data_IF_080627259979
#
_entry.id   IF_080627259979
#
_cell.length_a   1.000
_cell.length_b   1.000
_cell.length_c   1.000
_cell.angle_alpha   90.00
_cell.angle_beta   90.00
_cell.angle_gamma   90.00
#
_symmetry.space_group_name_H-M   'P 1'
#
loop_
_entity.id
_entity.type
_entity.pdbx_description
1 polymer ?
#
# COMPACT_ATOMS: atom_id res chain seq x y z
N UNK A 1 -31.52 -56.31 -35.27
CA UNK A 1 -33.21 -56.32 -36.06
C UNK A 1 -33.85 -56.53 -34.07
N UNK A 2 -34.73 -56.33 -33.66
CA UNK A 2 -35.16 -54.74 -33.78
C UNK A 2 -34.77 -53.94 -32.61
N UNK A 3 -34.14 -52.68 -32.51
CA UNK A 3 -35.04 -51.58 -33.04
C UNK A 3 -36.00 -50.81 -32.14
N UNK A 4 -36.37 -49.70 -31.38
CA UNK A 4 -36.02 -48.10 -32.08
C UNK A 4 -36.22 -47.48 -30.75
N UNK A 5 -35.53 -45.96 -30.30
CA UNK A 5 -36.25 -45.16 -30.48
C UNK A 5 -35.69 -43.83 -30.12
N UNK A 6 -35.37 -42.90 -30.82
CA UNK A 6 -35.01 -41.90 -30.23
C UNK A 6 -35.69 -40.45 -29.80
N UNK A 7 -34.80 -39.55 -28.86
CA UNK A 7 -35.51 -38.40 -28.93
C UNK A 7 -34.65 -37.26 -28.18
N UNK A 8 -33.29 -36.63 -28.34
CA UNK A 8 -33.95 -35.24 -29.07
C UNK A 8 -33.84 -34.01 -27.75
N UNK A 9 -33.03 -33.66 -27.35
CA UNK A 9 -32.88 -32.66 -26.17
C UNK A 9 -31.93 -31.61 -26.59
N UNK A 10 -32.05 -30.95 -27.54
CA UNK A 10 -31.58 -29.27 -27.99
C UNK A 10 -32.15 -28.21 -27.30
N UNK A 11 -32.03 -27.21 -26.57
CA UNK A 11 -31.83 -26.06 -26.67
C UNK A 11 -32.98 -25.43 -25.52
N UNK A 12 -32.87 -24.96 -24.58
CA UNK A 12 -33.96 -23.83 -24.29
C UNK A 12 -33.30 -22.89 -24.04
N UNK A 13 -33.79 -22.17 -25.27
CA UNK A 13 -33.16 -20.39 -25.26
C UNK A 13 -35.08 -19.91 -25.20
N UNK A 14 -35.06 -18.41 -24.81
CA UNK A 14 -36.41 -17.69 -24.88
C UNK A 14 -37.39 -17.83 -24.05
N UNK A 15 -38.45 -17.39 -22.87
CA UNK A 15 -39.13 -17.11 -22.74
C UNK A 15 -38.67 -15.50 -21.73
N UNK A 16 -38.94 -14.61 -21.44
CA UNK A 16 -40.15 -13.95 -21.98
C UNK A 16 -39.73 -11.73 -21.89
N UNK A 17 -40.35 -11.81 -23.24
CA UNK A 17 -40.47 -10.34 -23.72
C UNK A 17 -42.07 -10.54 -23.63
N UNK A 18 -42.83 -9.24 -22.87
CA UNK A 18 -44.01 -8.15 -22.79
C UNK A 18 -44.48 -8.14 -21.54
N UNK A 19 -43.81 -7.23 -21.09
CA UNK A 19 -44.97 -6.10 -20.34
C UNK A 19 -43.89 -4.89 -20.62
N UNK A 20 -45.06 -4.24 -21.40
CA UNK A 20 -44.55 -2.66 -21.69
C UNK A 20 -45.90 -2.43 -23.00
N UNK A 21 -46.83 -2.32 -23.05
CA UNK A 21 -47.89 -1.75 -24.04
C UNK A 21 -49.14 -1.09 -23.20
N UNK A 22 -49.57 -0.33 -22.51
CA UNK A 22 -50.83 1.11 -22.48
C UNK A 22 -50.43 1.80 -21.31
N UNK A 23 -49.95 3.02 -22.26
CA UNK A 23 -50.67 4.23 -21.48
C UNK A 23 -50.04 5.16 -22.05
N UNK A 24 -50.56 5.38 -23.96
CA UNK A 24 -50.59 6.50 -24.02
C UNK A 24 -52.24 7.26 -24.45
N UNK A 25 -52.69 7.61 -23.85
CA UNK A 25 -53.29 9.13 -24.48
C UNK A 25 -53.89 10.11 -23.35
N UNK A 26 -53.80 11.37 -24.11
CA UNK A 26 -54.10 12.54 -23.51
C UNK A 26 -52.68 13.59 -22.90
N UNK A 27 -52.22 14.67 -23.57
CA UNK A 27 -52.45 15.72 -23.74
C UNK A 27 -51.70 16.47 -24.79
N UNK A 28 -51.81 17.71 -24.91
CA UNK A 28 -50.96 18.92 -26.08
C UNK A 28 -50.59 19.59 -25.83
N UNK A 29 -49.38 19.79 -26.57
CA UNK A 29 -48.53 21.53 -26.81
C UNK A 29 -48.36 22.09 -25.35
N UNK A 30 -47.09 22.19 -25.25
CA UNK A 30 -45.92 23.29 -24.88
C UNK A 30 -44.67 22.93 -25.22
N UNK A 31 -44.50 23.28 -26.66
CA UNK A 31 -42.74 23.43 -26.78
C UNK A 31 -42.36 24.54 -27.04
N UNK A 32 -42.01 24.69 -25.67
CA UNK A 32 -40.79 25.91 -25.11
C UNK A 32 -39.69 25.28 -25.69
N UNK A 33 -38.31 25.70 -26.21
CA UNK A 33 -37.47 25.53 -26.73
C UNK A 33 -36.45 25.20 -25.13
N UNK A 34 -36.73 23.99 -24.56
CA UNK A 34 -35.56 23.76 -23.73
C UNK A 34 -34.10 23.43 -24.20
N UNK A 35 -33.50 24.74 -24.38
CA UNK A 35 -32.16 24.94 -24.39
C UNK A 35 -31.46 23.83 -23.55
N UNK A 36 -30.81 22.39 -24.41
CA UNK A 36 -30.44 21.28 -23.80
C UNK A 36 -28.91 22.16 -23.91
N UNK A 37 -28.50 22.56 -22.67
CA UNK A 37 -27.52 23.43 -22.25
C UNK A 37 -26.39 21.86 -22.08
N UNK A 38 -25.94 21.11 -23.00
CA UNK A 38 -24.63 20.33 -22.90
C UNK A 38 -23.93 21.12 -21.99
N UNK A 39 -23.86 20.22 -20.84
CA UNK A 39 -22.85 20.91 -19.08
C UNK A 39 -22.01 20.02 -20.19
N UNK A 40 -21.01 20.95 -20.85
CA UNK A 40 -19.50 20.57 -21.28
C UNK A 40 -19.08 19.40 -20.37
N UNK A 41 -18.26 18.44 -20.33
CA UNK A 41 -17.42 17.48 -19.39
C UNK A 41 -17.02 18.26 -18.69
N UNK A 42 -16.96 18.43 -17.31
CA UNK A 42 -15.99 19.15 -16.40
C UNK A 42 -14.85 18.47 -16.67
N UNK A 43 -13.86 18.96 -17.26
CA UNK A 43 -12.58 18.45 -17.45
C UNK A 43 -12.11 18.41 -15.73
N UNK A 44 -11.51 16.84 -15.66
CA UNK A 44 -10.86 16.57 -13.99
C UNK A 44 -10.07 17.66 -14.15
N UNK A 45 -10.02 18.47 -13.05
CA UNK A 45 -8.71 19.58 -12.51
C UNK A 45 -7.61 19.43 -12.75
N UNK A 46 -7.06 20.10 -13.36
CA UNK A 46 -5.74 19.71 -13.50
C UNK A 46 -5.10 19.36 -12.29
N UNK A 47 -4.30 18.32 -12.14
CA UNK A 47 -3.18 17.49 -11.30
C UNK A 47 -3.10 18.24 -10.04
N UNK A 48 -3.81 18.65 -8.98
CA UNK A 48 -3.73 19.98 -7.90
C UNK A 48 -2.27 20.24 -7.28
N UNK A 49 -1.47 19.24 -7.26
CA UNK A 49 -0.22 19.00 -6.56
C UNK A 49 1.27 18.65 -7.88
N UNK A 50 0.90 18.52 -9.21
CA UNK A 50 2.30 18.17 -9.96
C UNK A 50 3.32 17.17 -9.52
N UNK A 51 2.85 15.91 -8.70
CA UNK A 51 4.15 14.90 -8.38
C UNK A 51 4.83 15.12 -9.41
N UNK A 52 5.98 14.94 -9.23
CA UNK A 52 7.10 14.51 -10.71
C UNK A 52 8.19 13.13 -10.23
N UNK A 53 8.34 12.55 -11.13
CA UNK A 53 9.33 11.39 -11.17
C UNK A 53 10.53 12.04 -10.21
N UNK A 54 11.00 10.85 -9.02
CA UNK A 54 12.47 11.11 -8.50
C UNK A 54 13.48 10.37 -9.17
N UNK A 55 14.09 11.24 -10.13
CA UNK A 55 14.80 10.24 -11.06
C UNK A 55 16.43 9.79 -10.34
N UNK A 56 16.80 10.41 -9.42
CA UNK A 56 17.39 10.32 -8.64
C UNK A 56 17.19 8.91 -7.83
N UNK A 57 16.07 8.52 -7.18
CA UNK A 57 15.57 7.26 -6.46
C UNK A 57 15.55 6.20 -7.53
N UNK A 58 14.90 6.42 -9.10
CA UNK A 58 14.17 5.73 -9.78
C UNK A 58 15.98 5.02 -10.06
N UNK A 59 16.89 5.51 -10.63
CA UNK A 59 18.05 5.01 -11.00
C UNK A 59 18.76 4.18 -9.29
N UNK A 60 18.55 4.87 -8.44
CA UNK A 60 19.27 4.24 -7.17
C UNK A 60 18.93 2.88 -7.20
N UNK A 61 17.53 2.28 -7.32
CA UNK A 61 16.96 1.15 -7.47
C UNK A 61 16.88 0.53 -8.45
N UNK A 62 17.27 1.32 -9.69
CA UNK A 62 17.92 0.18 -11.11
C UNK A 62 18.68 -0.56 -10.78
N UNK A 63 18.71 -1.68 -10.14
CA UNK A 63 20.00 -2.58 -10.05
C UNK A 63 19.97 -3.94 -10.88
N UNK A 64 21.32 -4.14 -11.26
CA UNK A 64 21.40 -5.25 -12.09
C UNK A 64 22.16 -6.90 -11.38
N UNK A 65 22.31 -6.79 -9.97
CA UNK A 65 22.85 -7.17 -8.96
C UNK A 65 23.37 -7.34 -7.84
N UNK A 66 24.17 -7.82 -7.28
CA UNK A 66 25.21 -7.76 -6.07
C UNK A 66 24.06 -7.08 -5.09
N UNK A 67 23.14 -8.22 -4.61
CA UNK A 67 21.98 -8.51 -3.41
C UNK A 67 20.42 -7.91 -4.63
N UNK A 68 19.37 -6.89 -4.16
CA UNK A 68 18.23 -6.31 -4.17
C UNK A 68 18.49 -6.20 -5.41
N UNK A 69 17.26 -6.80 -6.47
CA UNK A 69 17.01 -6.31 -7.71
C UNK A 69 15.55 -5.91 -8.41
N UNK A 70 15.30 -6.47 -7.19
CA UNK A 70 13.20 -6.31 -7.50
C UNK A 70 12.63 -6.42 -5.98
N UNK A 71 11.40 -5.95 -6.05
CA UNK A 71 10.92 -6.18 -4.88
C UNK A 71 9.87 -4.86 -4.47
N UNK A 72 8.68 -5.53 -3.83
CA UNK A 72 7.87 -4.83 -3.26
C UNK A 72 7.98 -4.46 -1.35
N UNK A 73 6.96 -3.88 -1.02
CA UNK A 73 6.92 -2.90 0.46
C UNK A 73 7.41 -1.96 -0.12
N UNK A 74 8.77 -1.19 -0.12
CA UNK A 74 9.45 -0.02 -0.47
C UNK A 74 9.31 0.71 0.73
N UNK A 75 9.42 -0.23 2.17
CA UNK A 75 9.31 1.22 2.97
C UNK A 75 10.53 1.03 3.16
N UNK A 76 10.94 2.75 4.81
CA UNK A 76 12.13 3.22 4.76
C UNK A 76 12.33 4.26 6.54
N UNK A 77 13.19 3.69 7.16
CA UNK A 77 13.59 4.24 8.50
C UNK A 77 15.02 4.71 8.54
N UNK A 78 15.05 5.71 8.94
CA UNK A 78 16.06 7.05 8.79
C UNK A 78 16.66 6.18 9.76
N UNK A 79 18.39 6.25 10.09
CA UNK A 79 18.94 5.39 11.35
C UNK A 79 19.61 6.79 11.75
N UNK A 80 19.48 6.68 13.03
CA UNK A 80 20.38 7.87 13.62
C UNK A 80 22.17 8.50 13.31
N UNK A 81 22.69 7.34 12.69
CA UNK A 81 24.20 7.30 11.80
C UNK A 81 23.88 7.91 10.72
N UNK A 82 23.11 8.12 9.93
CA UNK A 82 22.59 8.50 9.01
C UNK A 82 22.60 7.94 7.51
N UNK A 83 22.94 6.32 7.89
CA UNK A 83 22.22 5.70 7.08
C UNK A 83 20.36 5.44 7.29
N UNK A 84 20.09 5.00 5.71
CA UNK A 84 18.71 4.60 5.59
C UNK A 84 18.12 3.04 5.32
N UNK A 85 17.13 2.56 6.52
CA UNK A 85 16.93 0.83 6.59
C UNK A 85 16.11 1.23 5.61
N UNK A 86 15.78 0.50 4.45
CA UNK A 86 14.87 0.03 3.46
C UNK A 86 14.17 -1.50 3.74
N UNK A 87 12.85 -1.32 3.93
CA UNK A 87 12.19 -2.76 4.02
C UNK A 87 11.32 -3.39 2.92
N UNK A 88 11.67 -4.65 2.57
CA UNK A 88 11.00 -5.67 1.38
C UNK A 88 10.11 -6.63 1.86
N UNK A 89 9.47 -6.66 0.94
CA UNK A 89 8.05 -8.01 1.35
C UNK A 89 9.08 -9.21 0.34
N UNK A 90 8.26 -9.63 -0.72
CA UNK A 90 8.63 -10.26 -2.08
C UNK A 90 9.99 -10.22 -2.40
N UNK A 91 11.22 -10.29 -2.37
CA UNK A 91 12.35 -9.55 -2.97
C UNK A 91 12.94 -10.49 -4.05
N UNK A 92 13.52 -10.40 -5.36
CA UNK A 92 14.16 -11.01 -6.14
C UNK A 92 15.70 -10.65 -5.58
N UNK A 93 16.14 -11.50 -5.39
CA UNK A 93 17.57 -11.57 -5.65
C UNK A 93 18.65 -12.29 -7.04
N UNK A 94 19.86 -12.10 -6.83
CA UNK A 94 20.38 -12.76 -8.09
C UNK A 94 20.97 -11.49 -9.09
N UNK A 95 20.69 -11.58 -10.41
CA UNK A 95 21.58 -10.67 -11.36
C UNK A 95 20.05 -10.39 -12.34
N UNK A 96 20.16 -9.57 -13.73
CA UNK A 96 19.31 -8.87 -14.41
C UNK A 96 20.46 -8.88 -15.59
N UNK A 97 19.78 -9.36 -16.48
CA UNK A 97 20.36 -9.68 -18.04
C UNK A 97 20.66 -8.11 -18.73
N UNK A 98 21.42 -7.89 -19.40
CA UNK A 98 21.46 -6.47 -20.69
C UNK A 98 20.50 -6.61 -20.93
N UNK A 99 19.65 -7.34 -21.02
CA UNK A 99 18.11 -7.36 -22.04
C UNK A 99 16.71 -7.24 -21.13
N UNK A 100 17.27 -6.84 -19.55
CA UNK A 100 16.14 -7.00 -18.82
C UNK A 100 15.50 -7.53 -18.29
N UNK A 101 15.73 -9.08 -18.42
CA UNK A 101 15.51 -10.34 -18.30
C UNK A 101 15.84 -10.72 -16.55
N UNK A 102 15.80 -11.42 -15.71
CA UNK A 102 16.32 -12.11 -14.94
C UNK A 102 16.15 -14.12 -15.30
N UNK A 103 17.13 -14.53 -14.79
CA UNK A 103 16.95 -15.73 -14.68
C UNK A 103 16.08 -16.85 -14.27
N UNK A 104 15.51 -17.30 -14.71
CA UNK A 104 14.44 -18.57 -14.26
C UNK A 104 14.43 -19.05 -12.74
N UNK A 105 15.71 -19.64 -12.30
CA UNK A 105 16.66 -19.53 -11.56
C UNK A 105 17.02 -18.43 -10.22
N UNK A 106 16.60 -17.16 -10.70
CA UNK A 106 16.42 -15.88 -9.35
C UNK A 106 15.61 -16.31 -8.58
N UNK A 107 16.76 -15.88 -6.96
CA UNK A 107 15.48 -16.32 -6.16
C UNK A 107 14.70 -15.85 -5.55
N UNK A 108 13.23 -15.35 -5.14
CA UNK A 108 12.22 -14.80 -4.57
C UNK A 108 12.44 -15.02 -3.63
N UNK A 109 12.32 -14.36 -2.38
CA UNK A 109 12.74 -14.52 -0.88
C UNK A 109 11.30 -13.42 -0.32
N UNK A 110 11.02 -13.92 1.12
CA UNK A 110 9.91 -13.20 1.12
C UNK A 110 9.67 -11.83 1.99
N UNK A 111 10.62 -11.37 2.65
CA UNK A 111 11.68 -10.16 3.37
C UNK A 111 12.77 -10.39 2.71
N UNK A 112 13.27 -9.05 2.69
CA UNK A 112 14.28 -8.44 3.51
C UNK A 112 14.79 -7.16 3.35
N UNK A 113 15.72 -6.86 4.49
CA UNK A 113 16.53 -5.24 4.53
C UNK A 113 17.42 -4.63 3.59
N UNK A 114 17.33 -3.52 3.49
CA UNK A 114 18.45 -3.21 2.58
C UNK A 114 18.48 -1.90 3.00
N UNK A 115 19.97 -2.18 3.11
CA UNK A 115 20.79 -0.53 4.25
C UNK A 115 21.62 0.26 3.22
N UNK A 116 20.93 1.26 3.26
CA UNK A 116 21.65 2.56 2.33
C UNK A 116 22.45 3.86 3.10
N UNK A 117 23.37 3.54 2.70
CA UNK A 117 24.56 4.26 2.96
C UNK A 117 25.48 5.13 1.57
N UNK A 118 24.97 6.31 1.44
CA UNK A 118 24.69 7.44 0.40
C UNK A 118 24.09 6.34 -0.55
N UNK A 119 24.95 5.83 -1.95
CA UNK A 119 24.67 5.41 -3.11
C UNK A 119 24.90 3.73 -2.66
N UNK A 120 25.37 3.68 -1.40
CA UNK A 120 25.92 2.29 -1.24
C UNK A 120 24.44 1.59 -1.00
N UNK A 121 23.99 0.25 -1.58
CA UNK A 121 22.89 -0.03 -0.91
C UNK A 121 23.67 -1.83 -0.41
N UNK A 122 23.29 -2.16 0.36
CA UNK A 122 23.38 -3.50 1.43
C UNK A 122 22.26 -4.39 1.33
N UNK A 123 22.14 -5.17 0.48
CA UNK A 123 21.07 -6.31 1.25
C UNK A 123 21.42 -7.31 2.19
N UNK A 124 20.62 -7.30 3.42
CA UNK A 124 20.42 -8.25 4.27
C UNK A 124 19.41 -9.32 4.27
N UNK A 125 19.57 -10.46 4.64
CA UNK A 125 18.80 -11.64 4.23
C UNK A 125 19.80 -13.11 4.65
N UNK A 126 18.96 -13.84 4.85
CA UNK A 126 19.27 -15.09 5.83
C UNK A 126 19.94 -16.17 4.65
N UNK A 127 20.81 -17.31 4.56
CA UNK A 127 21.05 -18.13 4.44
C UNK A 127 21.97 -17.95 3.28
N UNK A 128 22.41 -18.44 2.25
CA UNK A 128 23.38 -17.99 1.35
C UNK A 128 23.19 -17.30 0.09
N UNK A 129 23.99 -17.30 -0.57
CA UNK A 129 24.25 -16.38 -2.04
C UNK A 129 23.47 -17.66 -3.16
N UNK A 130 23.44 -19.21 -2.73
CA UNK A 130 22.71 -20.20 -3.11
C UNK A 130 21.42 -20.31 -2.91
N UNK A 131 21.22 -20.29 -1.60
CA UNK A 131 20.21 -20.19 -0.79
C UNK A 131 19.63 -19.55 -0.08
N UNK A 132 18.83 -18.21 -0.57
CA UNK A 132 19.05 -17.42 0.28
C UNK A 132 17.56 -17.57 1.11
N UNK A 133 17.41 -17.17 2.23
CA UNK A 133 16.32 -17.26 2.95
C UNK A 133 15.69 -15.60 3.08
N UNK A 134 14.64 -15.03 3.46
CA UNK A 134 13.73 -14.15 3.89
C UNK A 134 14.71 -13.48 5.00
N UNK A 135 15.00 -12.52 5.36
CA UNK A 135 15.64 -11.81 6.84
C UNK A 135 14.89 -12.61 7.94
N UNK A 136 13.77 -12.47 7.99
CA UNK A 136 12.46 -13.30 9.16
C UNK A 136 11.83 -14.15 8.64
N UNK A 137 11.65 -14.60 9.38
CA UNK A 137 11.11 -16.35 8.88
C UNK A 137 10.19 -16.74 9.99
N UNK A 138 8.96 -17.09 10.01
CA UNK A 138 8.09 -17.55 10.98
C UNK A 138 8.56 -18.93 11.35
N UNK A 139 7.81 -19.25 12.85
CA UNK A 139 7.88 -20.32 13.36
C UNK A 139 6.94 -21.69 12.70
N UNK A 140 5.90 -20.82 11.83
CA UNK A 140 5.06 -21.82 10.87
C UNK A 140 5.18 -21.87 9.59
N UNK A 141 6.31 -22.90 9.31
CA UNK A 141 6.71 -22.55 7.47
C UNK A 141 5.59 -22.77 6.70
N UNK A 142 4.18 -22.68 6.86
CA UNK A 142 3.05 -22.44 5.98
C UNK A 142 2.58 -21.04 5.99
N UNK A 143 3.69 -20.59 6.71
CA UNK A 143 3.12 -18.76 7.08
C UNK A 143 4.40 -17.87 5.92
N UNK A 144 4.15 -16.75 5.81
CA UNK A 144 5.57 -15.71 6.16
C UNK A 144 5.01 -14.36 6.25
N UNK A 145 6.43 -13.31 6.25
CA UNK A 145 6.01 -12.32 6.98
C UNK A 145 6.28 -11.26 5.70
N UNK A 146 5.47 -10.09 5.56
CA UNK A 146 5.80 -9.08 4.73
C UNK A 146 6.02 -7.54 5.51
N UNK A 147 6.73 -7.08 5.36
CA UNK A 147 6.96 -5.71 6.43
C UNK A 147 5.96 -4.60 6.32
N UNK A 148 5.86 -4.09 7.50
CA UNK A 148 4.95 -3.25 8.24
C UNK A 148 6.05 -1.83 8.27
N UNK A 149 5.53 -0.79 8.35
CA UNK A 149 6.38 0.13 9.04
C UNK A 149 7.02 0.54 10.41
N UNK A 150 8.26 1.00 10.04
CA UNK A 150 8.97 0.76 11.87
C UNK A 150 9.32 2.02 12.30
N UNK A 151 10.00 2.38 13.52
CA UNK A 151 10.98 3.14 14.00
C UNK A 151 11.90 2.84 14.87
N UNK A 152 12.88 4.25 15.08
CA UNK A 152 14.12 3.74 16.24
C UNK A 152 13.60 4.84 17.45
N UNK A 153 14.09 3.94 17.92
CA UNK A 153 14.21 4.66 19.83
C UNK A 153 15.75 3.84 20.94
N UNK A 154 16.38 5.13 20.60
CA UNK A 154 17.90 4.61 20.96
C UNK A 154 18.58 4.00 20.18
N UNK A 155 19.17 3.25 21.25
CA UNK A 155 19.79 2.16 20.03
C UNK A 155 19.02 0.90 19.77
N UNK A 156 17.48 1.21 18.97
CA UNK A 156 17.07 -0.16 18.72
C UNK A 156 16.19 0.30 17.43
N UNK A 157 15.97 -0.38 16.61
CA UNK A 157 14.72 -0.56 15.40
C UNK A 157 13.69 -1.63 15.92
N UNK A 158 12.55 -1.02 15.88
CA UNK A 158 11.26 -1.63 15.85
C UNK A 158 10.81 -1.72 14.31
N UNK A 159 10.28 -2.84 13.87
CA UNK A 159 10.09 -3.10 12.62
C UNK A 159 8.78 -3.77 12.66
N UNK A 160 7.54 -3.64 12.18
CA UNK A 160 6.61 -4.45 12.16
C UNK A 160 6.46 -5.45 10.92
N UNK A 161 6.07 -6.63 11.17
CA UNK A 161 5.62 -7.67 10.22
C UNK A 161 4.19 -8.04 10.11
N UNK A 162 3.41 -8.20 9.06
CA UNK A 162 2.31 -8.93 8.54
C UNK A 162 2.77 -10.38 8.61
N UNK A 163 2.01 -11.10 9.00
CA UNK A 163 2.08 -12.57 8.73
C UNK A 163 0.91 -13.08 7.79
N UNK A 164 1.41 -14.08 7.03
CA UNK A 164 0.21 -14.22 6.07
C UNK A 164 0.09 -15.72 5.87
N UNK A 165 -0.78 -16.46 5.38
CA UNK A 165 -0.71 -17.79 5.18
C UNK A 165 -1.60 -18.27 3.82
N UNK A 166 -1.28 -18.98 3.10
CA UNK A 166 -2.12 -19.54 1.73
C UNK A 166 -3.47 -19.76 2.26
N UNK A 167 -4.72 -19.75 1.81
CA UNK A 167 -6.26 -19.54 2.28
C UNK A 167 -6.61 -20.67 1.04
N UNK A 168 -5.84 -20.41 -0.35
CA UNK A 168 -6.56 -20.91 -1.12
C UNK A 168 -5.60 -20.86 -2.95
N UNK A 169 -5.29 -21.86 -3.39
CA UNK A 169 -4.44 -21.53 -4.48
C UNK A 169 -4.61 -20.55 -5.40
N UNK A 170 -2.86 -20.52 -5.66
CA UNK A 170 -3.11 -19.09 -6.97
C UNK A 170 -2.16 -18.15 -5.95
N UNK A 171 -2.18 -16.82 -7.53
CA UNK A 171 -1.36 -15.86 -6.55
C UNK A 171 -2.51 -14.85 -5.45
N UNK A 172 -3.06 -14.85 -5.45
CA UNK A 172 -3.92 -13.68 -4.48
C UNK A 172 -4.90 -14.30 -3.20
N UNK A 173 -4.27 -16.10 -3.50
CA UNK A 173 -5.45 -16.46 -2.99
C UNK A 173 -4.65 -16.68 -1.38
N UNK A 174 -4.48 -15.50 -0.22
CA UNK A 174 -3.74 -15.42 0.73
C UNK A 174 -4.57 -14.43 2.17
N UNK A 175 -4.35 -14.79 3.41
CA UNK A 175 -5.20 -14.04 4.53
C UNK A 175 -3.73 -13.55 5.13
N UNK A 176 -4.30 -12.16 5.57
CA UNK A 176 -3.70 -12.35 7.34
C UNK A 176 -3.91 -12.98 8.32
N UNK A 177 -3.19 -13.25 9.12
CA UNK A 177 -3.47 -13.61 10.49
C UNK A 177 -2.71 -13.56 11.80
N UNK A 178 -1.91 -12.05 11.73
CA UNK A 178 -1.24 -12.02 13.09
C UNK A 178 -0.43 -10.89 12.33
N UNK A 179 0.04 -9.64 13.20
CA UNK A 179 1.46 -8.78 13.71
C UNK A 179 2.61 -9.19 14.28
N UNK A 180 3.47 -9.32 14.28
CA UNK A 180 5.18 -9.27 14.71
C UNK A 180 5.48 -8.11 14.93
N UNK A 181 6.37 -7.18 15.88
CA UNK A 181 7.19 -6.62 15.51
C UNK A 181 8.94 -6.83 16.36
N UNK A 182 9.56 -7.06 15.09
CA UNK A 182 10.91 -7.12 14.84
C UNK A 182 11.46 -6.30 16.02
N UNK A 183 12.41 -6.46 17.00
CA UNK A 183 13.59 -5.27 17.95
C UNK A 183 14.86 -5.57 17.16
N UNK A 184 15.82 -5.07 16.28
CA UNK A 184 16.13 -5.20 15.87
C UNK A 184 17.62 -4.01 16.62
N UNK A 185 19.25 -4.34 16.98
CA UNK A 185 20.22 -3.57 17.89
C UNK A 185 20.87 -2.73 16.57
N UNK A 186 20.96 -1.75 16.81
CA UNK A 186 22.08 -0.54 16.26
C UNK A 186 23.66 -1.08 16.75
N UNK A 187 24.48 -0.54 15.80
CA UNK A 187 24.28 -0.63 14.40
C UNK A 187 24.69 -1.27 14.04
N UNK A 188 24.36 -2.60 14.02
CA UNK A 188 24.52 -3.74 13.22
C UNK A 188 23.25 -4.04 12.34
N UNK A 189 22.26 -4.04 13.43
CA UNK A 189 21.28 -4.17 12.92
C UNK A 189 21.12 -5.72 13.32
N UNK A 190 21.47 -6.33 14.01
CA UNK A 190 20.99 -7.49 14.91
C UNK A 190 19.37 -7.91 15.51
N UNK A 191 19.07 -8.91 14.81
CA UNK A 191 17.43 -9.11 15.92
C UNK A 191 17.95 -9.54 16.81
N UNK A 192 16.89 -8.86 18.01
CA UNK A 192 17.21 -9.25 19.49
C UNK A 192 16.02 -10.27 19.46
N UNK A 193 14.56 -9.87 19.25
CA UNK A 193 13.86 -10.57 19.70
C UNK A 193 12.67 -9.85 18.41
N UNK A 194 11.35 -10.90 18.60
CA UNK A 194 10.07 -10.55 18.27
C UNK A 194 9.11 -10.99 19.47
N UNK A 195 8.15 -9.76 19.26
CA UNK A 195 6.96 -9.48 19.73
C UNK A 195 5.82 -9.54 19.17
N UNK A 196 4.46 -10.59 19.44
CA UNK A 196 3.79 -10.67 18.43
C UNK A 196 2.24 -9.19 19.27
N UNK A 197 1.80 -8.86 18.35
CA UNK A 197 1.21 -7.75 18.56
C UNK A 197 0.04 -7.80 18.17
N UNK A 198 -0.53 -7.20 19.35
CA UNK A 198 -2.43 -7.64 19.86
C UNK A 198 -3.02 -6.94 18.38
N UNK A 199 -4.12 -8.41 17.84
CA UNK A 199 -4.55 -8.08 16.78
C UNK A 199 -6.57 -8.19 16.80
N UNK A 200 -6.65 -8.05 18.21
CA UNK A 200 -8.35 -8.46 18.05
C UNK A 200 -8.99 -7.06 17.05
N UNK A 201 -10.43 -7.67 16.80
CA UNK A 201 -10.94 -7.03 15.79
C UNK A 201 -10.34 -7.33 14.16
N UNK A 202 -9.56 -7.86 13.93
CA UNK A 202 -9.03 -8.46 12.82
C UNK A 202 -8.07 -6.93 11.92
N UNK A 203 -7.51 -6.28 12.84
CA UNK A 203 -6.88 -4.99 12.86
C UNK A 203 -5.25 -5.44 12.33
N UNK A 204 -4.77 -5.34 11.30
CA UNK A 204 -3.37 -5.14 10.92
C UNK A 204 -2.54 -4.37 11.67
N UNK A 205 -2.64 -3.56 12.37
CA UNK A 205 -1.70 -2.46 13.17
C UNK A 205 0.01 -2.45 12.65
N UNK A 206 0.18 -1.63 12.45
CA UNK A 206 1.58 -1.60 12.06
C UNK A 206 2.10 -0.76 10.17
N UNK A 207 0.46 -0.91 9.78
CA UNK A 207 0.73 -0.70 8.68
C UNK A 207 1.62 1.01 8.03
N UNK A 208 1.55 1.46 8.72
CA UNK A 208 2.27 3.18 8.96
C UNK A 208 2.33 3.43 10.61
N UNK A 209 3.44 4.32 10.35
CA UNK A 209 3.57 4.91 11.84
C UNK A 209 4.15 6.40 11.76
N UNK A 210 3.91 7.27 13.03
CA UNK A 210 3.64 8.77 12.96
C UNK A 210 4.39 9.01 14.49
N UNK A 211 5.43 9.57 14.51
CA UNK A 211 6.02 10.20 15.98
C UNK A 211 5.79 11.48 16.01
N UNK A 212 5.10 11.45 17.28
CA UNK A 212 5.04 12.75 17.89
C UNK A 212 5.79 13.19 19.12
N UNK A 213 5.56 14.02 19.86
CA UNK A 213 6.85 14.29 20.88
C UNK A 213 6.67 13.52 22.15
N UNK A 214 5.10 12.54 22.35
CA UNK A 214 5.04 11.71 23.98
C UNK A 214 4.34 10.68 23.33
N UNK A 215 4.15 10.71 21.52
CA UNK A 215 3.10 9.50 21.23
C UNK A 215 4.02 9.14 20.11
N UNK A 216 3.75 7.59 19.91
CA UNK A 216 4.06 6.92 18.62
C UNK A 216 2.92 6.25 18.28
N UNK A 217 1.68 7.31 16.75
CA UNK A 217 0.74 6.40 16.54
C UNK A 217 0.88 5.57 15.41
N UNK A 218 0.20 4.73 15.59
CA UNK A 218 0.34 3.17 15.31
C UNK A 218 -1.13 2.95 14.13
N UNK A 219 -1.05 3.01 13.04
CA UNK A 219 -1.90 2.92 11.98
C UNK A 219 -1.92 1.36 11.29
N UNK A 220 -3.39 1.16 11.63
CA UNK A 220 -3.66 -0.65 10.40
C UNK A 220 -4.60 -0.44 9.89
N UNK A 221 -5.00 -1.63 9.20
CA UNK A 221 -6.31 -1.81 8.46
C UNK A 221 -7.18 -3.41 9.04
N UNK A 222 -8.00 -2.88 9.10
CA UNK A 222 -9.56 -4.03 9.19
C UNK A 222 -10.04 -4.32 7.58
N UNK A 223 -10.24 -5.53 7.24
CA UNK A 223 -10.77 -5.74 6.09
C UNK A 223 -12.04 -5.96 6.58
N UNK A 224 -13.10 -5.35 5.61
CA UNK A 224 -15.04 -5.93 5.71
C UNK A 224 -15.13 -5.55 4.36
N UNK A 225 -15.16 -7.11 3.75
CA UNK A 225 -16.03 -7.17 2.56
C UNK A 225 -14.80 -6.91 1.50
N UNK A 226 -14.69 -5.85 0.52
CA UNK A 226 -14.13 -5.44 -0.55
C UNK A 226 -13.37 -4.08 0.22
N UNK A 227 -13.82 -3.63 1.23
CA UNK A 227 -13.48 -2.21 1.60
C UNK A 227 -12.04 -2.45 2.55
N UNK A 228 -11.37 -1.81 2.89
CA UNK A 228 -10.74 -2.05 4.26
C UNK A 228 -10.75 -0.47 4.38
N UNK A 229 -10.82 -0.45 6.02
CA UNK A 229 -11.16 0.35 7.05
C UNK A 229 -9.40 1.13 7.59
N UNK A 230 -9.21 2.30 7.82
CA UNK A 230 -7.86 2.58 8.72
C UNK A 230 -8.32 2.52 10.05
N UNK A 231 -7.54 2.04 11.24
CA UNK A 231 -7.64 2.22 12.67
C UNK A 231 -6.33 3.15 13.19
N UNK A 232 -6.19 3.27 14.03
CA UNK A 232 -5.31 4.20 14.58
C UNK A 232 -4.86 3.57 16.41
N UNK A 233 -3.89 3.42 17.13
CA UNK A 233 -3.91 3.08 17.47
C UNK A 233 -2.40 3.90 18.48
N UNK A 234 -2.08 4.15 19.60
CA UNK A 234 -0.97 4.68 20.06
C UNK A 234 -0.13 4.22 21.07
N UNK A 235 0.96 4.50 21.41
CA UNK A 235 1.89 3.87 22.37
C UNK A 235 2.74 4.82 22.70
N UNK A 236 2.99 5.00 24.08
CA UNK A 236 3.83 5.88 24.62
C UNK A 236 5.16 6.44 23.91
N UNK A 237 5.94 7.39 23.50
CA UNK A 237 7.38 7.18 22.60
C UNK A 237 8.27 6.59 23.65
N UNK A 238 9.41 5.83 22.95
CA UNK A 238 9.95 4.60 23.80
C UNK A 238 9.30 3.40 24.26
N UNK A 239 7.71 3.22 24.21
CA UNK A 239 6.91 2.22 25.12
C UNK A 239 6.23 1.02 23.72
N UNK A 240 6.57 0.92 22.42
CA UNK A 240 6.16 -0.03 21.66
C UNK A 240 6.18 -1.50 21.81
N UNK A 241 6.56 -1.72 23.00
CA UNK A 241 6.50 -3.18 23.47
C UNK A 241 5.45 -2.69 24.26
N UNK A 242 5.42 -1.97 25.40
CA UNK A 242 4.23 -1.77 26.50
C UNK A 242 2.81 -2.01 25.63
N UNK A 243 1.77 -1.85 26.77
CA UNK A 243 0.67 -1.49 26.42
C UNK A 243 0.20 -0.15 25.49
N UNK A 244 -0.93 -0.57 24.55
CA UNK A 244 -1.08 0.84 23.38
C UNK A 244 -2.76 0.91 23.93
N UNK A 245 -2.97 2.21 23.32
CA UNK A 245 -4.25 2.72 23.11
C UNK A 245 -4.71 2.66 22.37
N UNK A 246 -5.55 3.01 22.04
CA UNK A 246 -6.93 2.30 20.73
C UNK A 246 -8.15 3.56 20.67
N UNK A 247 -8.32 4.00 19.56
CA UNK A 247 -9.21 4.59 19.24
C UNK A 247 -10.52 4.51 19.24
N UNK A 248 -11.49 5.20 20.13
CA UNK A 248 -12.51 4.42 20.13
C UNK A 248 -13.93 4.95 19.49
N UNK A 249 -13.32 6.44 18.36
CA UNK A 249 -14.04 7.27 18.15
C UNK A 249 -14.65 8.44 18.93
N UNK A 250 -14.29 8.36 19.64
CA UNK A 250 -14.13 9.26 21.32
C UNK A 250 -13.41 9.66 22.10
N UNK A 251 -12.66 8.61 22.36
CA UNK A 251 -11.56 8.22 23.56
C UNK A 251 -10.70 7.65 23.46
N UNK A 252 -9.67 7.53 24.31
CA UNK A 252 -8.35 6.45 23.91
C UNK A 252 -8.95 5.31 24.57
N UNK A 253 -8.96 3.87 24.89
CA UNK A 253 -9.12 2.84 25.39
C UNK A 253 -8.08 1.55 25.38
N UNK A 254 -7.48 1.09 26.33
CA UNK A 254 -6.57 0.07 26.33
C UNK A 254 -6.93 -1.17 25.99
N UNK A 255 -8.59 -1.29 25.51
CA UNK A 255 -9.22 -2.60 25.38
C UNK A 255 -8.81 -2.04 23.33
N UNK A 256 -8.28 -2.81 22.44
CA UNK A 256 -8.19 -3.01 21.42
C UNK A 256 -9.45 -3.41 20.79
N UNK A 257 -10.10 -4.22 21.47
CA UNK A 257 -11.82 -4.35 21.28
C UNK A 257 -12.41 -3.45 20.97
N UNK A 258 -12.07 -2.03 21.51
CA UNK A 258 -13.12 -0.64 21.31
C UNK A 258 -13.01 -0.10 19.83
N UNK A 259 -11.88 -0.17 19.36
CA UNK A 259 -10.84 0.12 18.17
C UNK A 259 -12.48 0.69 17.02
N UNK A 260 -12.52 2.06 16.52
CA UNK A 260 -13.17 2.42 15.55
C UNK A 260 -12.86 2.58 14.57
N UNK A 261 -13.66 2.51 13.38
CA UNK A 261 -12.39 3.10 11.95
C UNK A 261 -12.46 4.65 11.80
N UNK A 262 -11.62 5.32 11.42
CA UNK A 262 -11.34 6.31 11.26
C UNK A 262 -11.62 7.39 9.83
N UNK A 263 -11.58 6.15 8.90
CA UNK A 263 -11.38 6.17 7.90
C UNK A 263 -12.15 5.10 7.10
N UNK A 264 -12.32 4.76 5.51
CA UNK A 264 -12.77 3.43 5.09
C UNK A 264 -12.12 3.91 2.77
N UNK A 265 -11.81 2.62 2.21
CA UNK A 265 -11.12 3.17 1.22
C UNK A 265 -9.54 3.23 0.98
N UNK A 266 -8.73 2.72 2.25
CA UNK A 266 -7.29 2.87 1.95
C UNK A 266 -6.87 1.44 1.93
N UNK A 267 -5.49 1.36 1.02
CA UNK A 267 -5.20 0.26 0.99
C UNK A 267 -4.51 -0.34 1.97
N UNK A 268 -3.66 -1.54 2.02
CA UNK A 268 -3.54 -2.19 3.13
C UNK A 268 -1.85 -1.60 3.93
N UNK A 269 -1.25 -1.36 2.72
CA UNK A 269 0.17 -0.85 2.80
C UNK A 269 -0.08 0.51 2.17
N UNK A 270 0.19 1.61 3.31
CA UNK A 270 0.06 3.07 2.93
C UNK A 270 0.96 4.15 3.70
N UNK A 271 1.12 5.17 3.44
CA UNK A 271 2.06 6.04 4.23
C UNK A 271 1.56 7.30 5.34
N UNK A 272 1.43 7.35 6.34
CA UNK A 272 1.46 8.77 6.65
C UNK A 272 2.20 9.49 7.12
N UNK A 273 2.15 10.78 7.14
CA UNK A 273 3.61 11.72 7.58
C UNK A 273 2.45 12.83 8.06
N UNK A 274 3.26 13.24 9.43
CA UNK A 274 3.41 14.87 9.47
C UNK A 274 3.17 16.05 8.86
N UNK A 275 2.96 16.98 8.44
CA UNK A 275 2.51 18.03 7.75
C UNK A 275 3.14 19.38 8.44
N UNK A 276 3.41 20.46 7.65
CA UNK A 276 3.25 21.69 8.41
C UNK A 276 2.24 22.17 9.43
N UNK A 277 0.92 21.57 8.92
CA UNK A 277 -0.08 21.56 9.55
C UNK A 277 -1.16 20.39 8.76
N UNK A 278 -0.77 19.69 10.08
CA UNK A 278 -1.71 18.38 10.68
C UNK A 278 -1.13 17.03 10.18
N UNK A 279 -1.25 16.20 9.33
CA UNK A 279 -1.05 15.20 8.88
C UNK A 279 -1.69 14.76 7.51
N UNK A 280 -0.53 14.33 6.56
CA UNK A 280 -1.24 13.46 5.35
C UNK A 280 -1.10 12.08 5.25
N UNK A 281 -2.22 11.35 4.57
CA UNK A 281 -2.11 9.52 4.64
C UNK A 281 -2.24 9.88 2.77
N UNK A 282 -1.34 8.86 2.87
CA UNK A 282 -0.93 8.52 1.37
C UNK A 282 -1.41 6.93 0.86
N UNK A 283 -2.27 7.45 -0.29
CA UNK A 283 -2.54 5.19 -0.68
C UNK A 283 -3.00 5.19 -1.88
N UNK A 284 -2.96 4.53 -2.39
CA UNK A 284 -4.10 4.37 -3.41
C UNK A 284 -6.02 4.35 -3.61
N UNK A 285 -6.16 4.68 -4.43
CA UNK A 285 -7.48 5.01 -4.40
C UNK A 285 -8.16 3.43 -4.79
N UNK A 286 -8.39 2.36 -3.30
CA UNK A 286 -9.39 1.44 -2.99
C UNK A 286 -10.72 1.37 -3.02
N UNK A 287 -11.19 2.83 -3.80
CA UNK A 287 -12.45 2.36 -4.10
C UNK A 287 -12.48 1.90 -5.24
N UNK A 288 -11.51 1.91 -6.20
CA UNK A 288 -11.72 1.97 -7.23
C UNK A 288 -10.11 0.10 -7.39
N UNK A 289 -10.63 -1.25 -7.53
CA UNK A 289 -9.77 -2.41 -7.58
C UNK A 289 -8.68 -1.88 -8.36
N UNK A 290 -7.30 -2.28 -8.26
CA UNK A 290 -5.76 -1.81 -8.97
C UNK A 290 -6.24 -0.12 -9.78
N UNK A 291 -6.65 0.80 -8.74
CA UNK A 291 -6.81 2.01 -8.93
C UNK A 291 -5.17 2.73 -9.25
N UNK A 292 -4.96 3.19 -10.49
CA UNK A 292 -3.59 4.02 -11.17
C UNK A 292 -3.54 5.57 -10.51
N UNK A 293 -4.55 5.57 -9.16
CA UNK A 293 -4.04 7.02 -8.63
C UNK A 293 -3.78 6.61 -7.37
N UNK A 294 -2.88 7.64 -6.78
CA UNK A 294 -1.91 7.71 -5.44
C UNK A 294 -2.71 9.18 -4.97
N UNK A 295 -3.56 9.03 -3.74
CA UNK A 295 -4.15 10.13 -3.34
C UNK A 295 -3.61 10.50 -1.82
N UNK A 296 -3.90 11.63 -1.33
CA UNK A 296 -3.68 11.93 -0.36
C UNK A 296 -5.32 12.44 0.27
N UNK A 297 -5.28 11.89 1.86
CA UNK A 297 -5.92 12.55 2.87
C UNK A 297 -5.35 13.38 3.68
N UNK A 298 -6.18 14.19 4.35
CA UNK A 298 -5.46 14.92 5.46
C UNK A 298 -6.77 15.62 6.01
N UNK A 299 -5.91 15.39 7.58
CA UNK A 299 -6.73 15.81 9.05
C UNK A 299 -5.64 16.35 9.92
N UNK A 300 -6.26 17.64 10.74
CA UNK A 300 -5.52 17.79 11.74
C UNK A 300 -4.98 17.22 12.83
N UNK A 301 -5.58 16.29 13.20
CA UNK A 301 -4.90 15.12 14.08
C UNK A 301 -5.05 13.80 13.14
N UNK A 302 -4.35 12.87 14.29
CA UNK A 302 -4.30 11.50 13.76
C UNK A 302 -5.18 10.74 13.81
N UNK A 303 -6.50 10.87 14.73
CA UNK A 303 -7.59 10.68 14.97
C UNK A 303 -8.94 11.28 13.68
N UNK A 304 -8.27 11.89 12.68
CA UNK A 304 -9.15 12.30 12.21
C UNK A 304 -9.94 13.78 12.65
N UNK A 305 -11.12 14.43 12.08
CA UNK A 305 -11.29 13.75 10.91
C UNK A 305 -10.54 13.92 9.39
N UNK A 306 -10.64 12.81 8.73
CA UNK A 306 -9.85 12.84 7.18
C UNK A 306 -10.28 13.24 6.47
N UNK A 307 -10.11 14.12 5.44
CA UNK A 307 -10.82 14.75 4.52
C UNK A 307 -10.25 14.54 2.95
N UNK A 308 -11.04 14.61 1.72
CA UNK A 308 -10.28 14.62 0.81
C UNK A 308 -11.28 13.18 -0.18
N UNK A 309 -10.53 12.68 -0.65
CA UNK A 309 -9.06 12.19 -1.22
C UNK A 309 -8.64 13.01 -2.38
N UNK A 310 -7.39 13.86 -2.57
CA UNK A 310 -6.96 14.42 -3.11
C UNK A 310 -6.13 14.06 -4.24
N UNK A 311 -6.16 14.30 -5.54
CA UNK A 311 -5.32 13.65 -6.53
C UNK A 311 -3.96 13.81 -6.53
N UNK A 312 -2.88 13.42 -6.04
CA UNK A 312 -1.41 13.58 -6.30
C UNK A 312 -0.85 13.15 -7.25
N UNK A 313 -0.80 12.07 -8.00
CA UNK A 313 -0.74 11.44 -8.69
C UNK A 313 -1.15 10.29 -9.46
N UNK A 314 -0.73 10.16 -11.05
CA UNK A 314 -1.38 8.74 -11.88
C UNK A 314 -0.52 8.01 -12.52
N UNK A 315 -0.43 6.78 -11.96
CA UNK A 315 0.67 6.21 -12.21
C UNK A 315 1.10 5.51 -13.75
N UNK A 316 1.96 6.00 -14.18
CA UNK A 316 1.57 6.13 -15.89
C UNK A 316 2.43 4.57 -16.17
N UNK A 317 2.90 3.56 -15.53
CA UNK A 317 2.99 2.36 -15.94
C UNK A 317 1.34 1.71 -15.95
N UNK A 318 0.71 1.65 -14.86
CA UNK A 318 -0.72 1.29 -14.39
C UNK A 318 -1.88 0.81 -15.80
N UNK A 319 -1.99 -0.01 -15.85
CA UNK A 319 -3.28 -0.51 -17.18
C UNK A 319 -3.92 -1.62 -16.55
N UNK A 320 -4.18 -2.93 -17.79
CA UNK A 320 -5.49 -3.27 -17.39
C UNK A 320 -4.47 -4.74 -16.83
N UNK A 321 -3.38 -4.74 -17.67
CA UNK A 321 -2.22 -6.20 -16.70
C UNK A 321 -1.39 -6.17 -15.33
N UNK A 322 -0.97 -4.57 -15.73
CA UNK A 322 -0.07 -3.99 -14.42
C UNK A 322 -0.58 -3.46 -13.66
N UNK A 323 -0.61 -3.22 -11.84
CA UNK A 323 -0.90 -2.82 -11.28
C UNK A 323 0.06 -1.61 -10.21
N UNK A 324 -0.65 -0.36 -10.58
CA UNK A 324 0.49 0.13 -9.48
C UNK A 324 -0.15 -0.03 -7.56
N UNK A 325 0.33 0.09 -6.66
CA UNK A 325 -0.01 -0.79 -5.51
C UNK A 325 1.10 0.13 -4.43
N UNK A 326 0.59 -0.18 -2.84
CA UNK A 326 1.41 0.17 -1.74
C UNK A 326 2.53 1.66 -2.18
N UNK A 327 1.66 2.90 -2.16
CA UNK A 327 2.59 4.15 -1.95
C UNK A 327 2.93 4.32 -0.49
N UNK A 328 3.84 4.10 -0.38
CA UNK A 328 4.66 4.93 1.06
C UNK A 328 5.62 6.30 1.23
N UNK A 329 5.58 6.89 1.98
CA UNK A 329 6.44 8.00 2.24
C UNK A 329 7.75 8.08 3.43
N UNK A 330 8.64 8.83 2.64
CA UNK A 330 10.04 8.53 3.34
C UNK A 330 10.35 9.97 3.82
N UNK A 331 10.08 10.25 4.77
CA UNK A 331 10.14 11.61 5.67
C UNK A 331 11.70 12.15 5.45
N UNK A 332 12.06 10.87 6.05
CA UNK A 332 13.53 11.61 5.99
C UNK A 332 14.33 12.16 4.87
N UNK A 333 13.98 11.83 3.89
CA UNK A 333 14.29 11.96 2.16
C UNK A 333 13.12 13.71 1.60
N UNK A 334 12.64 13.58 2.74
CA UNK A 334 11.65 15.46 2.63
C UNK A 334 12.67 16.22 3.34
N UNK A 335 12.92 17.41 2.44
CA UNK A 335 13.29 18.33 2.79
C UNK A 335 12.50 19.55 2.24
N UNK A 336 12.56 20.78 3.41
CA UNK A 336 11.62 21.83 3.14
C UNK A 336 12.42 22.36 1.65
N UNK A 337 11.37 22.57 0.56
CA UNK A 337 11.26 23.47 -0.80
C UNK A 337 11.73 21.86 -1.77
N UNK A 338 11.86 21.06 -1.50
CA UNK A 338 12.41 19.66 -2.41
C UNK A 338 10.85 18.53 -2.13
N UNK A 339 9.88 18.72 -2.01
CA UNK A 339 8.87 18.02 -1.49
C UNK A 339 8.95 16.54 -0.79
N UNK A 340 8.06 16.22 -0.47
CA UNK A 340 7.72 14.67 0.22
C UNK A 340 8.37 13.70 -1.30
N UNK A 341 9.11 12.80 -1.06
CA UNK A 341 9.56 11.43 -1.48
C UNK A 341 8.54 9.98 -1.35
N UNK A 342 8.04 9.73 -2.32
CA UNK A 342 6.84 8.56 -2.16
C UNK A 342 7.69 7.87 -3.16
N UNK A 343 7.20 6.59 -2.58
CA UNK A 343 7.59 4.96 -3.63
C UNK A 343 5.79 4.93 -3.72
N UNK A 344 5.71 3.92 -4.86
CA UNK A 344 4.89 3.32 -5.30
C UNK A 344 5.22 1.63 -5.86
N UNK A 345 5.24 0.24 -5.64
CA UNK A 345 5.41 -0.47 -6.32
C UNK A 345 4.49 -0.47 -7.64
N UNK A 346 5.06 -1.52 -8.34
CA UNK A 346 4.36 -2.00 -9.92
C UNK A 346 4.45 -3.49 -9.55
N UNK A 347 3.37 -4.53 -10.36
CA UNK A 347 3.49 -5.94 -10.67
C UNK A 347 2.44 -5.85 -11.54
N UNK A 348 2.62 -7.31 -11.92
CA UNK A 348 1.65 -7.59 -13.28
C UNK A 348 0.76 -8.58 -12.16
N UNK A 349 -0.97 -8.61 -12.82
CA UNK A 349 -2.04 -8.86 -12.00
C UNK A 349 -2.12 -10.37 -12.30
N UNK A 350 -1.57 -10.84 -13.80
CA UNK A 350 -2.32 -12.18 -14.07
C UNK A 350 -1.29 -12.93 -14.50
N UNK A 351 -0.03 -12.57 -14.73
CA UNK A 351 1.26 -13.49 -14.70
C UNK A 351 2.25 -13.64 -13.89
N UNK A 352 2.32 -14.25 -13.14
CA UNK A 352 3.90 -13.80 -12.53
C UNK A 352 5.30 -14.32 -13.36
N UNK A 353 5.12 -15.09 -14.72
CA UNK A 353 6.77 -15.24 -14.98
C UNK A 353 7.07 -14.14 -15.87
N UNK A 354 6.33 -12.83 -16.33
CA UNK A 354 6.42 -11.38 -16.95
C UNK A 354 7.58 -10.90 -15.92
N UNK A 355 7.28 -11.35 -14.55
CA UNK A 355 8.82 -10.07 -13.46
C UNK A 355 9.77 -10.97 -13.58
N UNK A 356 9.79 -12.07 -14.19
CA UNK A 356 11.35 -12.50 -14.79
C UNK A 356 11.40 -12.25 -16.54
N UNK A 357 11.03 -12.15 -17.20
CA UNK A 357 11.25 -11.27 -18.66
C UNK A 357 11.83 -9.87 -18.18
N UNK A 358 10.91 -8.96 -17.55
CA UNK A 358 10.78 -7.92 -17.61
C UNK A 358 11.42 -7.02 -15.53
N UNK A 359 12.61 -7.11 -16.03
CA UNK A 359 12.97 -6.52 -14.71
C UNK A 359 12.64 -5.20 -14.26
N UNK A 360 11.90 -4.28 -15.17
CA UNK A 360 11.17 -3.18 -14.43
C UNK A 360 10.00 -3.66 -14.08
N UNK A 361 9.57 -4.38 -13.90
CA UNK A 361 8.45 -4.61 -13.08
C UNK A 361 8.84 -5.16 -11.85
N UNK A 362 8.09 -5.28 -10.55
CA UNK A 362 8.75 -5.99 -9.44
C UNK A 362 9.38 -5.21 -8.95
N UNK A 363 9.23 -3.52 -9.19
CA UNK A 363 10.39 -2.52 -8.31
C UNK A 363 9.90 -1.29 -8.24
N UNK A 364 9.96 -0.31 -6.90
CA UNK A 364 9.41 0.66 -7.01
C UNK A 364 9.76 1.78 -7.64
N UNK A 365 8.90 2.91 -7.70
CA UNK A 365 8.73 4.17 -9.31
C UNK A 365 8.76 5.25 -7.66
N UNK A 366 9.35 6.14 -7.51
CA UNK A 366 9.51 7.25 -6.83
C UNK A 366 9.32 8.51 -7.33
N UNK A 367 8.32 9.31 -6.56
CA UNK A 367 7.87 10.70 -6.90
C UNK A 367 8.20 11.87 -6.09
N UNK A 368 8.21 12.89 -6.40
CA UNK A 368 8.37 14.19 -5.25
C UNK A 368 7.14 14.82 -4.77
N UNK A 369 6.52 14.93 -4.69
CA UNK A 369 5.10 15.89 -3.89
C UNK A 369 5.26 16.84 -2.61
N UNK A 370 5.21 18.33 -3.03
CA UNK A 370 4.84 19.23 -2.01
C UNK A 370 3.09 18.83 -1.61
N UNK A 371 3.28 17.79 -0.18
CA UNK A 371 2.35 17.97 -0.17
C UNK A 371 2.05 19.00 1.20
N UNK A 372 2.77 19.43 1.53
CA UNK A 372 2.41 20.76 2.44
C UNK A 372 1.71 22.04 1.87
N UNK A 373 1.79 22.12 0.65
CA UNK A 373 1.35 23.23 -0.30
C UNK A 373 -0.34 22.52 -0.34
N UNK A 374 -0.74 21.03 -0.06
CA UNK A 374 -1.79 21.11 -0.39
C UNK A 374 -3.04 21.43 0.90
N UNK A 375 -1.79 21.01 2.10
CA UNK A 375 -2.35 20.98 3.61
C UNK A 375 -3.13 22.87 3.86
N UNK A 376 -2.54 23.66 3.09
CA UNK A 376 -2.47 25.03 3.29
C UNK A 376 -4.16 25.91 1.91
N UNK A 377 -4.78 24.82 1.97
CA UNK A 377 -5.90 24.94 1.73
C UNK A 377 -7.40 24.92 2.48
N UNK A 378 -7.27 25.71 2.90
CA UNK A 378 -9.04 25.74 3.86
C UNK A 378 -9.85 25.63 3.02
N UNK A 379 -10.84 24.56 2.94
CA UNK A 379 -11.78 24.87 2.05
C UNK A 379 -12.80 25.76 2.46
N UNK A 380 -12.91 27.17 1.46
CA UNK A 380 -13.01 28.55 1.23
C UNK A 380 -12.33 29.53 0.83
N UNK A 381 -12.26 29.41 -0.58
CA UNK A 381 -12.35 30.78 -1.37
C UNK A 381 -12.34 30.36 -2.77
N UNK A 382 -13.51 30.26 -3.04
CA UNK A 382 -13.95 30.39 -4.65
C UNK A 382 -13.32 32.24 -4.77
N UNK A 383 -12.92 32.04 -6.19
CA UNK A 383 -12.78 33.77 -6.62
C UNK A 383 -12.97 33.66 -8.04
#
# INVERSE_FOLDING_TARGET
MPLHGTCDNRRQQFLVSIVLTLLFLLAPLFLLPVACTRIPPVAPPPLSAGATPATDFNQLFTRYGNGWTGGDGTLSIGLPDGRTLWLFGDTFLGYVRPDGSRPLDSPLIRNCLVVQDGERLVTRHEGTTRDPRAFLVPEDPETWYWPGDGTVWENQVWVFFHRFHQVTPGMWGWAWDGTVMAVLQLPDLSLDRVIPVAHDHGVAYGAALNEGDAWVYIFGTEQRGAVKHLHVARAPRGGLEGSWHYWTGHHWSDNSGASRSILAGVSSQFGVVGLEQGFGLVTMDERQPFSDRVVVYLAETPTGPWQGPVDIYRAPEANSAVAAYNPFVHPQFSRHGNGHLISYNINHVHDPDTLYDDAALYRPRFIRVDLDRLAVRPAGQER
#
